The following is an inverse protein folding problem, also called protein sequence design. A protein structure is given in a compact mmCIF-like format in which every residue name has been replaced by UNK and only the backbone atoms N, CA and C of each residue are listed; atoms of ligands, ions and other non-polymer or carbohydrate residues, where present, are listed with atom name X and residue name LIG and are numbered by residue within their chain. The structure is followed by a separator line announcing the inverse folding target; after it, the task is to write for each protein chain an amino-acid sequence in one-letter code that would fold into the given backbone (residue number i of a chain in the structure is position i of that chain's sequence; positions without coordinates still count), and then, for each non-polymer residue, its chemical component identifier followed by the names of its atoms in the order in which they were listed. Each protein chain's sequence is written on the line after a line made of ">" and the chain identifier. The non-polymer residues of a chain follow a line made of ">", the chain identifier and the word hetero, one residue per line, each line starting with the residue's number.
data_IF_588382675234
#
_entry.id   IF_588382675234
#
_cell.length_a   1.000
_cell.length_b   1.000
_cell.length_c   1.000
_cell.angle_alpha   90.00
_cell.angle_beta   90.00
_cell.angle_gamma   90.00
#
_symmetry.space_group_name_H-M   'P 1'
#
loop_
_entity.id
_entity.type
_entity.pdbx_description
1 polymer ?
#
# COMPACT_ATOMS: atom_id res chain seq x y z
N UNK A 1 10.94 23.42 -26.59
CA UNK A 1 9.51 23.13 -25.93
C UNK A 1 10.65 21.99 -24.82
N UNK A 2 11.00 22.16 -23.64
CA UNK A 2 11.58 21.12 -22.98
C UNK A 2 10.82 20.58 -21.49
N UNK A 3 10.42 19.29 -22.24
CA UNK A 3 9.76 18.38 -20.78
C UNK A 3 10.69 18.48 -19.78
N UNK A 4 10.32 19.10 -18.99
CA UNK A 4 11.20 19.07 -17.48
C UNK A 4 10.50 17.43 -16.99
N UNK A 5 11.45 16.73 -16.59
CA UNK A 5 11.45 15.51 -16.40
C UNK A 5 10.88 15.17 -15.29
N UNK A 6 9.29 14.79 -15.21
CA UNK A 6 8.55 14.92 -13.81
C UNK A 6 8.90 13.25 -13.53
N UNK A 7 8.62 13.22 -12.01
CA UNK A 7 9.40 12.62 -11.20
C UNK A 7 8.30 10.97 -11.09
N UNK A 8 7.95 10.95 -12.09
CA UNK A 8 7.06 10.06 -12.41
C UNK A 8 7.66 8.91 -14.23
N UNK A 9 7.57 7.62 -13.34
CA UNK A 9 8.06 6.89 -14.82
C UNK A 9 6.86 6.84 -15.76
N UNK A 10 7.11 6.17 -17.05
CA UNK A 10 5.84 6.11 -17.70
C UNK A 10 5.01 4.95 -17.87
N UNK A 11 6.17 4.11 -16.59
CA UNK A 11 4.76 2.91 -16.00
C UNK A 11 4.27 2.74 -14.72
N UNK A 12 3.98 4.44 -14.47
CA UNK A 12 3.57 4.36 -12.81
C UNK A 12 2.09 3.86 -12.78
N UNK A 13 1.66 3.64 -11.42
CA UNK A 13 0.23 2.65 -11.54
C UNK A 13 0.00 2.67 -9.95
N UNK A 14 -0.97 3.40 -9.81
CA UNK A 14 -2.04 3.27 -8.43
C UNK A 14 -2.59 1.65 -8.59
N UNK A 15 -2.37 1.32 -7.44
CA UNK A 15 -3.31 0.15 -6.86
C UNK A 15 -3.73 0.53 -4.79
N UNK A 16 -5.24 -0.48 -5.52
CA UNK A 16 -6.17 -0.26 -4.24
C UNK A 16 -6.36 -1.99 -3.87
N UNK A 17 -5.72 -2.75 -2.90
CA UNK A 17 -5.57 -4.10 -2.10
C UNK A 17 -6.53 -3.88 -1.18
N UNK A 18 -7.24 -4.90 -1.06
CA UNK A 18 -8.68 -4.89 0.15
C UNK A 18 -8.44 -6.65 0.90
N UNK A 19 -8.42 -6.63 1.84
CA UNK A 19 -8.99 -8.20 2.74
C UNK A 19 -10.43 -8.72 1.99
N UNK A 20 -10.41 -9.96 2.34
CA UNK A 20 -11.40 -10.64 1.93
C UNK A 20 -12.77 -9.95 2.62
N UNK A 21 -12.67 -9.97 4.20
CA UNK A 21 -13.30 -9.52 4.82
C UNK A 21 -13.00 -7.80 5.43
N UNK A 22 -14.03 -7.15 5.20
CA UNK A 22 -13.71 -5.48 5.64
C UNK A 22 -13.52 -5.19 6.89
N UNK A 23 -14.01 -6.04 8.03
CA UNK A 23 -13.80 -5.81 9.61
C UNK A 23 -12.82 -6.62 10.30
N UNK A 24 -11.63 -7.37 8.94
CA UNK A 24 -10.87 -7.48 9.71
C UNK A 24 -9.40 -6.38 9.46
N UNK A 25 -8.79 -6.47 10.77
CA UNK A 25 -7.10 -5.43 11.04
C UNK A 25 -6.16 -6.23 10.73
N UNK A 26 -6.34 -7.38 9.72
CA UNK A 26 -5.39 -8.60 10.10
C UNK A 26 -3.62 -7.55 8.91
N UNK A 27 -3.58 -6.61 8.19
CA UNK A 27 -3.05 -5.99 7.71
C UNK A 27 -1.94 -4.88 8.89
N UNK A 28 -2.55 -4.77 9.92
CA UNK A 28 -1.96 -4.17 10.73
C UNK A 28 -1.44 -4.90 12.00
N UNK A 29 -2.40 -5.94 12.28
CA UNK A 29 -1.78 -6.75 12.93
C UNK A 29 -1.04 -7.78 12.95
N UNK A 30 -0.77 -7.94 12.05
CA UNK A 30 0.88 -8.47 10.65
C UNK A 30 1.56 -7.65 10.19
N UNK A 31 1.85 -6.18 10.39
CA UNK A 31 2.40 -5.52 9.75
C UNK A 31 3.81 -5.78 9.75
N UNK A 32 4.77 -6.55 10.72
CA UNK A 32 5.93 -6.78 10.50
C UNK A 32 5.81 -7.51 8.95
N UNK A 33 5.22 -9.06 8.88
CA UNK A 33 4.89 -10.14 7.55
C UNK A 33 4.06 -9.18 6.90
N UNK A 34 3.71 -8.33 6.65
CA UNK A 34 3.48 -7.57 5.69
C UNK A 34 4.37 -6.65 4.65
N UNK A 35 5.35 -6.02 6.00
CA UNK A 35 6.57 -5.51 5.58
C UNK A 35 7.29 -6.58 4.58
N UNK A 36 8.03 -7.73 5.82
CA UNK A 36 8.15 -8.75 5.47
C UNK A 36 8.49 -9.13 3.51
N UNK A 37 6.73 -9.36 3.45
CA UNK A 37 6.39 -10.15 2.07
C UNK A 37 7.07 -8.79 0.61
N UNK A 38 6.39 -7.54 1.29
CA UNK A 38 7.25 -6.78 0.06
C UNK A 38 8.08 -6.53 0.06
N UNK A 39 9.24 -6.90 1.10
CA UNK A 39 11.16 -6.58 0.47
C UNK A 39 11.54 -7.40 0.42
N UNK A 40 10.80 -8.85 0.42
CA UNK A 40 11.13 -10.11 -0.48
C UNK A 40 10.75 -10.14 -1.83
N UNK A 41 9.51 -9.27 -2.26
CA UNK A 41 8.97 -9.04 -3.68
C UNK A 41 10.14 -8.34 -4.29
N UNK A 42 10.29 -7.01 -4.07
CA UNK A 42 11.38 -5.85 -3.96
C UNK A 42 12.45 -6.68 -4.49
N UNK A 43 12.92 -7.21 -3.84
CA UNK A 43 14.55 -8.24 -4.19
C UNK A 43 13.97 -9.27 -5.11
N UNK A 44 13.24 -9.46 -5.40
CA UNK A 44 12.82 -10.96 -6.29
C UNK A 44 12.12 -9.91 -7.90
N UNK A 45 12.00 -9.22 -7.64
CA UNK A 45 11.56 -8.30 -8.85
C UNK A 45 11.22 -6.66 -8.32
N UNK A 46 12.45 -5.98 -8.67
CA UNK A 46 12.23 -4.85 -8.35
C UNK A 46 11.21 -3.62 -8.61
N UNK A 47 11.03 -2.77 -7.97
CA UNK A 47 10.32 -1.58 -8.50
C UNK A 47 10.56 -0.76 -7.54
N UNK A 48 9.80 0.78 -7.65
CA UNK A 48 9.54 1.63 -6.78
C UNK A 48 8.36 1.64 -6.23
N UNK A 49 8.06 1.84 -4.97
CA UNK A 49 7.22 2.62 -4.33
C UNK A 49 6.78 3.82 -3.86
N UNK A 50 6.04 5.12 -4.99
CA UNK A 50 6.26 6.30 -5.05
C UNK A 50 5.13 6.73 -3.22
N UNK A 51 4.20 6.13 -3.15
CA UNK A 51 3.49 6.24 -2.03
C UNK A 51 2.52 5.30 -1.77
N UNK A 52 2.66 4.95 -0.35
CA UNK A 52 1.90 3.81 0.08
C UNK A 52 1.02 4.46 1.70
N UNK A 53 -0.14 3.63 1.95
CA UNK A 53 -0.51 4.03 2.68
C UNK A 53 -1.45 2.64 3.46
N UNK A 54 -1.14 1.80 4.82
CA UNK A 54 -2.06 0.45 4.98
C UNK A 54 -2.94 1.09 6.01
N UNK A 55 -4.28 0.36 5.68
CA UNK A 55 -5.92 1.02 7.03
C UNK A 55 -5.75 -0.53 7.46
N UNK A 56 -6.77 -0.86 8.35
CA UNK A 56 -7.00 -2.26 8.62
C UNK A 56 -7.42 -3.48 8.02
N UNK A 57 -8.08 -2.76 6.90
CA UNK A 57 -8.59 -4.31 5.62
C UNK A 57 -7.94 -3.71 4.17
N UNK A 58 -7.45 -2.57 4.00
CA UNK A 58 -7.20 -1.62 2.68
C UNK A 58 -5.60 -0.93 2.84
N UNK A 59 -4.71 -1.03 1.58
CA UNK A 59 -3.81 -0.58 1.62
C UNK A 59 -4.28 0.15 -0.10
N UNK A 60 -3.51 1.43 -0.28
CA UNK A 60 -3.48 2.43 -1.51
C UNK A 60 -1.67 2.20 -1.61
N UNK A 61 -1.38 1.95 -2.72
CA UNK A 61 -0.05 2.41 -3.25
C UNK A 61 -0.19 2.68 -4.48
N UNK A 62 1.24 3.72 -4.18
CA UNK A 62 1.41 4.12 -5.93
C UNK A 62 2.52 3.34 -6.63
N UNK A 63 3.20 2.48 -7.19
CA UNK A 63 4.30 1.97 -7.32
C UNK A 63 4.52 2.90 -8.98
N UNK A 64 6.12 2.46 -9.55
CA UNK A 64 6.66 2.84 -10.69
C UNK A 64 7.33 1.41 -11.18
N UNK A 65 7.18 0.79 -12.00
CA UNK A 65 7.81 -0.20 -12.44
C UNK A 65 9.04 0.13 -13.76
N UNK A 66 9.97 -0.54 -13.47
CA UNK A 66 11.20 -0.21 -14.37
C UNK A 66 10.58 -0.23 -16.34
N UNK A 67 11.48 0.34 -16.92
CA UNK A 67 10.84 0.85 -18.06
C UNK A 67 10.59 -0.92 -18.87
N UNK A 68 9.67 -0.53 -19.85
CA UNK A 68 9.24 -1.74 -20.52
C UNK A 68 8.33 -2.73 -19.51
N UNK A 69 8.35 -2.51 -18.41
CA UNK A 69 7.97 -3.84 -17.67
C UNK A 69 6.24 -3.62 -17.45
N UNK A 70 5.53 -3.98 -17.47
CA UNK A 70 3.82 -3.92 -16.91
C UNK A 70 3.31 -5.45 -16.41
N UNK A 71 4.47 -5.85 -15.33
CA UNK A 71 4.12 -7.01 -14.90
C UNK A 71 3.88 -6.69 -13.26
N UNK A 72 2.94 -5.94 -13.38
CA UNK A 72 2.87 -5.38 -11.86
C UNK A 72 1.73 -6.41 -11.35
N UNK A 73 0.80 -7.44 -12.04
CA UNK A 73 0.43 -8.01 -11.69
C UNK A 73 0.65 -9.40 -10.65
N UNK A 74 2.13 -10.20 -11.02
CA UNK A 74 2.49 -11.26 -10.72
C UNK A 74 3.39 -10.27 -9.73
N UNK A 75 3.65 -9.36 -9.27
CA UNK A 75 4.25 -8.78 -8.24
C UNK A 75 3.34 -8.64 -7.25
N UNK A 76 1.98 -8.13 -7.29
CA UNK A 76 0.82 -8.01 -6.37
C UNK A 76 0.49 -9.80 -6.03
N UNK A 77 0.51 -10.35 -6.45
CA UNK A 77 0.12 -12.13 -6.39
C UNK A 77 1.52 -12.35 -5.86
N UNK A 78 2.31 -12.17 -5.81
CA UNK A 78 3.99 -12.46 -4.91
C UNK A 78 3.38 -11.98 -3.17
N UNK A 79 3.23 -10.66 -3.38
CA UNK A 79 3.27 -9.91 -2.33
C UNK A 79 1.82 -10.53 -1.61
N UNK A 80 1.11 -10.39 -1.84
CA UNK A 80 0.10 -11.39 -1.72
C UNK A 80 0.12 -12.59 -0.58
N UNK A 81 0.57 -13.54 -1.63
CA UNK A 81 0.94 -14.78 -1.60
C UNK A 81 1.84 -14.93 -0.41
N UNK A 82 2.96 -14.46 -0.81
CA UNK A 82 4.04 -13.88 0.64
C UNK A 82 3.55 -13.99 2.24
N UNK A 83 2.64 -12.69 2.03
CA UNK A 83 1.90 -12.24 3.58
C UNK A 83 0.98 -13.24 3.35
N UNK A 84 0.34 -13.77 2.68
CA UNK A 84 -0.46 -15.15 3.08
C UNK A 84 -0.19 -16.08 3.84
N UNK A 85 1.13 -16.18 3.57
CA UNK A 85 1.81 -17.65 4.41
C UNK A 85 1.84 -17.26 5.88
N UNK A 86 1.72 -16.23 6.48
CA UNK A 86 2.21 -15.94 7.96
C UNK A 86 0.72 -16.15 8.23
N UNK A 87 -0.32 -16.23 7.89
CA UNK A 87 -1.62 -16.12 8.35
C UNK A 87 -2.63 -17.42 8.34
N UNK A 88 -3.54 -17.88 9.49
CA UNK A 88 -4.16 -19.07 9.38
C UNK A 88 -4.84 -18.61 7.92
N UNK A 89 -5.64 -19.83 7.65
CA UNK A 89 -6.89 -19.39 6.34
C UNK A 89 -8.00 -18.98 7.24
N UNK A 90 -8.22 -18.08 6.42
CA UNK A 90 -9.78 -17.31 6.99
C UNK A 90 -11.01 -18.79 6.87
N UNK A 91 -11.86 -18.55 7.79
CA UNK A 91 -12.60 -19.56 8.28
C UNK A 91 -13.84 -20.02 7.36
N UNK A 92 -14.31 -18.82 7.07
CA UNK A 92 -15.16 -18.90 5.71
C UNK A 92 -14.20 -18.78 4.40
N UNK A 93 -14.01 -20.10 3.59
CA UNK A 93 -14.00 -20.04 2.34
C UNK A 93 -14.70 -21.26 1.62
N UNK A 94 -14.64 -20.88 0.28
CA UNK A 94 -15.55 -21.77 -0.90
C UNK A 94 -14.67 -22.70 -0.80
N UNK A 95 -15.25 -23.65 -1.47
CA UNK A 95 -15.11 -24.99 -1.78
C UNK A 95 -13.45 -24.80 -2.88
N UNK A 96 -14.17 -23.77 -3.89
CA UNK A 96 -13.03 -23.43 -5.11
C UNK A 96 -11.74 -22.67 -4.48
N UNK A 97 -11.95 -22.25 -3.21
CA UNK A 97 -10.60 -21.43 -2.97
C UNK A 97 -9.73 -22.99 -1.86
N UNK A 98 -10.51 -23.35 -1.31
CA UNK A 98 -9.87 -24.40 -0.81
C UNK A 98 -9.13 -25.55 -1.57
N UNK A 99 -9.60 -26.03 -2.85
CA UNK A 99 -8.97 -27.20 -3.87
C UNK A 99 -7.75 -26.27 -4.37
N UNK A 100 -7.71 -24.92 -4.96
CA UNK A 100 -6.28 -23.71 -5.20
C UNK A 100 -5.69 -24.07 -3.75
N UNK A 101 -5.49 -24.22 -2.49
CA UNK A 101 -4.87 -23.96 -1.72
C UNK A 101 -5.29 -22.60 -1.33
N UNK A 102 -6.43 -21.50 -1.71
CA UNK A 102 -6.18 -20.09 -1.67
C UNK A 102 -6.23 -20.13 0.16
N UNK A 103 -5.67 -19.20 0.93
CA UNK A 103 -6.12 -19.27 2.43
C UNK A 103 -7.38 -17.75 2.62
N UNK A 104 -8.05 -17.31 1.23
CA UNK A 104 -8.84 -16.56 1.79
C UNK A 104 -8.54 -15.13 2.60
N UNK A 105 -7.38 -14.84 2.47
CA UNK A 105 -7.32 -13.56 2.70
C UNK A 105 -7.44 -12.44 2.62
N UNK A 106 -7.23 -12.44 0.49
CA UNK A 106 -7.52 -11.17 0.07
C UNK A 106 -8.46 -11.51 -0.36
N UNK A 107 -9.35 -10.13 -1.70
CA UNK A 107 -10.18 -9.88 -2.20
C UNK A 107 -9.24 -10.45 -3.23
N UNK A 108 -10.18 -11.32 -4.39
CA UNK A 108 -9.73 -11.88 -5.69
C UNK A 108 -8.75 -10.76 -6.25
N UNK A 109 -9.65 -9.66 -6.80
CA UNK A 109 -9.35 -8.89 -7.61
C UNK A 109 -9.03 -7.49 -6.82
N UNK A 110 -8.25 -7.09 -7.48
CA UNK A 110 -7.58 -5.44 -7.14
C UNK A 110 -7.65 -3.99 -7.78
N UNK A 111 -8.14 -2.98 -7.70
CA UNK A 111 -8.40 -2.10 -8.35
C UNK A 111 -6.74 -1.50 -9.00
N UNK A 112 -7.09 -1.11 -10.37
CA UNK A 112 -5.51 -0.31 -10.57
C UNK A 112 -6.03 0.41 -11.52
N UNK A 113 -5.63 1.78 -11.45
CA UNK A 113 -5.02 3.19 -12.69
C UNK A 113 -3.78 3.37 -13.00
N UNK A 114 -3.59 3.22 -14.26
CA UNK A 114 -2.38 3.45 -15.01
C UNK A 114 -2.18 5.08 -14.59
N UNK A 115 -0.98 5.03 -14.27
CA UNK A 115 -0.96 7.32 -14.38
C UNK A 115 -0.32 7.81 -15.89
N UNK A 116 -1.04 8.45 -15.93
CA UNK A 116 -0.89 9.36 -17.03
C UNK A 116 -0.12 10.51 -17.56
N UNK A 117 -0.21 11.32 -16.43
CA UNK A 117 0.96 12.35 -16.42
C UNK A 117 1.15 12.81 -15.38
N UNK A 118 2.44 13.73 -14.72
CA UNK A 118 2.58 14.31 -13.48
C UNK A 118 1.61 14.71 -12.48
N UNK A 119 0.65 15.02 -13.54
CA UNK A 119 -0.23 15.91 -11.87
C UNK A 119 -1.84 14.55 -11.62
N UNK A 120 -1.66 13.71 -12.58
CA UNK A 120 -2.55 12.06 -12.19
C UNK A 120 -1.59 11.73 -11.01
N UNK A 121 -0.32 11.64 -11.17
CA UNK A 121 0.22 10.88 -10.45
C UNK A 121 0.67 11.83 -8.82
N UNK A 122 0.54 13.31 -8.88
CA UNK A 122 0.67 13.67 -7.66
C UNK A 122 -0.80 13.46 -7.24
N UNK A 123 -1.97 13.37 -7.76
CA UNK A 123 -3.23 13.40 -7.55
C UNK A 123 -3.32 12.39 -6.73
N UNK A 124 -2.87 10.87 -7.34
CA UNK A 124 -2.65 9.99 -6.76
C UNK A 124 -2.10 9.43 -5.26
N UNK A 125 -0.75 10.03 -5.52
CA UNK A 125 0.49 10.02 -4.03
C UNK A 125 -0.58 10.81 -3.36
N UNK A 126 -1.39 12.33 -3.41
CA UNK A 126 -2.13 12.86 -2.69
C UNK A 126 -3.18 11.72 -2.12
N UNK A 127 -4.15 11.25 -3.03
CA UNK A 127 -4.83 10.54 -2.35
C UNK A 127 -4.45 9.00 -1.08
N UNK A 128 -3.34 8.39 -1.69
CA UNK A 128 -3.18 7.43 -1.00
C UNK A 128 -2.26 8.69 0.16
N UNK A 129 -1.78 8.96 0.69
CA UNK A 129 -1.27 9.58 1.77
C UNK A 129 -3.08 10.31 2.61
N UNK A 130 -3.57 10.65 1.85
CA UNK A 130 -4.71 11.13 2.78
C UNK A 130 -5.48 10.07 3.07
N UNK A 131 -5.80 9.33 2.86
CA UNK A 131 -6.65 7.67 2.66
C UNK A 131 -7.06 7.26 4.53
N UNK A 132 -5.86 7.51 5.28
CA UNK A 132 -6.61 7.54 6.89
C UNK A 132 -7.21 8.27 7.26
N UNK A 133 -6.49 9.87 6.59
CA UNK A 133 -7.78 11.02 7.12
C UNK A 133 -9.29 10.70 6.61
N UNK A 134 -9.22 10.52 5.37
CA UNK A 134 -10.99 10.01 4.73
C UNK A 134 -11.64 8.78 5.28
N UNK A 135 -10.66 7.91 5.51
CA UNK A 135 -11.02 6.81 6.23
C UNK A 135 -11.74 6.86 8.19
N UNK A 136 -10.90 8.07 8.49
CA UNK A 136 -11.58 8.45 9.54
C UNK A 136 -10.26 8.15 10.98
N UNK A 137 -9.60 7.96 10.19
CA UNK A 137 -8.28 6.88 11.30
C UNK A 137 -7.26 8.33 12.12
N UNK A 138 -7.51 9.13 11.46
CA UNK A 138 -6.42 10.62 12.26
C UNK A 138 -7.18 11.64 11.50
N UNK A 139 -6.78 12.90 12.41
CA UNK A 139 -6.97 14.17 11.82
C UNK A 139 -5.92 14.70 10.97
N UNK A 140 -4.99 14.25 10.67
CA UNK A 140 -3.29 14.77 9.75
C UNK A 140 -2.88 13.30 9.36
N UNK A 141 -2.71 13.73 8.59
CA UNK A 141 -1.90 12.21 7.53
C UNK A 141 -0.27 12.12 8.02
N UNK A 142 0.01 13.15 8.72
CA UNK A 142 1.38 13.00 9.82
C UNK A 142 1.28 12.02 10.49
N UNK A 143 -0.01 12.01 11.11
CA UNK A 143 -0.38 11.42 12.45
C UNK A 143 -0.22 9.70 12.73
N UNK A 144 -0.71 9.16 10.71
CA UNK A 144 -0.91 7.57 10.70
C UNK A 144 0.74 7.47 10.42
N UNK A 145 0.99 6.05 11.44
CA UNK A 145 2.31 5.95 11.10
C UNK A 145 2.53 4.76 10.06
N UNK A 146 1.41 3.95 9.53
CA UNK A 146 1.61 2.82 8.28
C UNK A 146 0.91 3.61 6.94
N UNK A 147 1.98 4.96 6.82
CA UNK A 147 2.38 5.36 5.11
C UNK A 147 3.38 6.09 5.17
N UNK A 148 3.64 6.05 3.88
CA UNK A 148 4.77 6.92 3.63
C UNK A 148 4.95 8.73 3.49
N UNK A 149 4.04 9.21 3.65
CA UNK A 149 3.71 10.58 3.85
C UNK A 149 4.78 11.38 4.69
N UNK A 150 5.52 10.58 5.73
CA UNK A 150 6.58 11.30 6.69
C UNK A 150 7.61 11.76 5.55
N UNK A 151 8.22 10.16 5.38
CA UNK A 151 9.13 10.16 4.10
C UNK A 151 9.27 11.04 2.72
N UNK A 152 7.70 10.92 2.79
CA UNK A 152 7.46 12.32 1.35
C UNK A 152 7.51 13.48 1.85
N UNK A 153 7.39 13.86 2.86
CA UNK A 153 7.78 15.70 3.01
C UNK A 153 8.87 15.92 3.57
N UNK A 154 10.13 14.63 4.08
CA UNK A 154 11.15 14.87 4.50
C UNK A 154 12.29 14.65 3.36
N UNK A 155 11.75 14.48 2.13
CA UNK A 155 12.68 14.08 1.63
C UNK A 155 12.78 15.77 0.33
N UNK A 156 14.21 16.42 0.45
CA UNK A 156 14.51 17.60 -0.23
C UNK A 156 13.99 17.05 -1.77
N UNK A 157 13.40 18.35 -2.66
CA UNK A 157 12.49 17.99 -3.36
C UNK A 157 14.18 17.82 -4.53
N UNK A 158 13.98 16.91 -5.45
CA UNK A 158 15.29 15.96 -5.67
C UNK A 158 15.62 17.20 -6.77
N UNK A 159 17.39 17.63 -6.59
CA UNK A 159 17.48 18.63 -7.48
C UNK A 159 17.49 18.02 -8.98
N UNK A 160 16.95 18.97 -9.91
CA UNK A 160 16.47 18.39 -11.29
C UNK A 160 17.71 17.99 -12.03
N UNK A 161 18.08 16.66 -12.22
CA UNK A 161 18.97 16.36 -13.27
C UNK A 161 20.02 15.22 -12.46
N UNK A 162 19.96 14.36 -11.59
CA UNK A 162 20.29 13.27 -10.96
C UNK A 162 19.90 11.67 -11.67
N UNK A 163 20.71 11.67 -12.42
CA UNK A 163 20.61 10.38 -12.79
C UNK A 163 20.34 9.35 -11.98
N UNK A 164 19.49 8.31 -12.20
CA UNK A 164 18.99 7.31 -11.44
C UNK A 164 20.20 6.63 -10.58
N UNK A 165 20.68 7.13 -9.82
CA UNK A 165 21.74 6.01 -8.84
C UNK A 165 21.12 4.59 -8.34
N UNK A 166 21.69 3.56 -7.68
CA UNK A 166 21.20 2.15 -7.56
C UNK A 166 20.36 2.53 -6.30
N UNK A 167 19.64 1.70 -6.63
CA UNK A 167 18.39 1.55 -5.41
C UNK A 167 18.60 1.86 -3.81
N UNK A 168 18.86 2.55 -3.20
CA UNK A 168 19.08 2.27 -2.07
C UNK A 168 17.82 1.40 -1.06
N UNK A 169 18.79 0.30 -0.30
CA UNK A 169 17.77 -0.92 0.19
C UNK A 169 16.70 -0.29 1.54
N UNK A 170 17.03 0.88 1.55
CA UNK A 170 16.54 1.13 2.54
C UNK A 170 15.12 2.26 2.94
N UNK A 171 14.22 2.11 1.42
CA UNK A 171 13.03 2.64 1.29
C UNK A 171 12.20 1.86 1.50
N UNK A 172 12.04 1.20 2.29
CA UNK A 172 11.26 0.04 2.21
C UNK A 172 11.06 0.23 3.68
N UNK A 173 10.02 0.97 4.27
CA UNK A 173 9.03 0.81 5.81
C UNK A 173 9.97 1.18 6.54
N UNK A 174 10.51 2.18 7.47
CA UNK A 174 10.64 2.49 8.49
C UNK A 174 10.53 1.44 9.37
N UNK A 175 12.14 0.62 9.87
CA UNK A 175 10.87 -0.65 11.19
C UNK A 175 10.71 -0.47 12.44
N UNK A 176 11.23 1.18 12.81
CA UNK A 176 11.13 2.21 13.68
C UNK A 176 9.65 2.29 14.37
N UNK A 177 9.16 1.68 14.18
CA UNK A 177 7.34 2.06 14.35
C UNK A 177 7.11 0.66 15.64
N UNK A 178 7.40 1.22 16.71
CA UNK A 178 7.08 0.58 17.93
C UNK A 178 5.79 0.26 18.19
N UNK A 179 4.97 -0.86 18.06
CA UNK A 179 3.73 -1.59 17.84
C UNK A 179 2.84 -0.84 18.95
N UNK A 180 3.01 0.60 18.73
CA UNK A 180 1.61 0.85 19.50
C UNK A 180 0.49 0.02 19.74
N UNK A 181 -0.07 -0.44 21.28
CA UNK A 181 -1.00 -1.22 22.38
C UNK A 181 -2.07 -0.26 21.46
N UNK A 182 -2.87 -0.52 20.82
CA UNK A 182 -3.62 0.51 20.34
C UNK A 182 -5.30 -0.54 20.55
N UNK A 183 -5.49 -0.44 21.97
CA UNK A 183 -7.20 -0.47 22.04
C UNK A 183 -7.56 0.09 20.67
N UNK A 184 -8.52 -0.61 19.79
CA UNK A 184 -9.32 0.12 19.17
C UNK A 184 -10.16 1.05 19.39
N UNK A 185 -9.98 2.42 18.87
CA UNK A 185 -11.39 3.47 19.70
C UNK A 185 -12.87 2.79 19.20
N UNK A 186 -13.13 2.65 20.31
CA UNK A 186 -14.79 1.89 19.92
C UNK A 186 -15.44 2.84 19.34
N UNK A 187 -15.52 2.41 17.91
CA UNK A 187 -17.07 3.42 17.12
C UNK A 187 -18.42 3.17 18.14
N UNK A 188 -18.33 3.94 18.62
CA UNK A 188 -20.01 4.40 19.35
C UNK A 188 -20.91 4.26 18.57
N UNK A 189 -22.21 3.32 18.73
CA UNK A 189 -23.12 3.16 18.01
C UNK A 189 -24.20 4.96 17.89
N UNK A 190 -24.17 5.86 16.94
CA UNK A 190 -24.87 6.28 16.43
C UNK A 190 -26.50 6.08 16.47
N UNK A 191 -26.80 6.12 18.06
CA UNK A 191 -28.55 5.76 18.18
C UNK A 191 -28.80 6.89 18.49
N UNK A 192 -30.02 7.06 17.66
CA UNK A 192 -31.28 7.68 18.29
C UNK A 192 -31.50 9.43 17.36
N UNK A 193 -32.11 9.60 16.62
CA UNK A 193 -32.86 10.57 16.14
C UNK A 193 -34.47 9.63 15.61
N UNK A 194 -35.52 9.27 15.94
CA UNK A 194 -36.54 9.55 16.22
C UNK A 194 -37.55 10.15 17.11
N UNK A 195 -37.60 11.38 16.52
CA UNK A 195 -38.90 11.61 16.79
C UNK A 195 -40.15 12.47 15.86
#
# INVERSE_FOLDING_TARGET
>A
MRDSPSSHGPNSYFFTLRLARRDDDALLRHITALRQAMRETLARKPFRIDAIAILPDVLHTVWTLPPDDNDYGNRIGMWKGRFSRHLPPAPHRSLRQIKRGEKGIWQRRFWEHRIRDPADFERHCSLVHLSPVHAGYCDRPEAWPYSSYRRACSRPAAPQGAKAGPLEEDAVLDDDVTPLNHAAPAVAPLSGLHS
#
